data_IF_290474886831
#
_entry.id   IF_290474886831
#
_cell.length_a   1.000
_cell.length_b   1.000
_cell.length_c   1.000
_cell.angle_alpha   90.00
_cell.angle_beta   90.00
_cell.angle_gamma   90.00
#
_symmetry.space_group_name_H-M   'P 1'
#
loop_
_entity.id
_entity.type
_entity.pdbx_description
1 polymer ?
#
# COMPACT_ATOMS: atom_id res chain seq x y z
N UNK A 1 -25.33 -21.18 -78.33
CA UNK A 1 -25.07 -22.28 -77.64
C UNK A 1 -23.84 -23.09 -78.43
N UNK A 2 -22.29 -22.78 -77.79
CA UNK A 2 -21.18 -22.99 -78.89
C UNK A 2 -21.26 -24.58 -78.16
N UNK A 3 -21.27 -25.49 -79.15
CA UNK A 3 -20.23 -26.58 -79.77
C UNK A 3 -18.85 -26.72 -78.85
N UNK A 4 -17.96 -27.74 -78.81
CA UNK A 4 -18.39 -29.23 -78.98
C UNK A 4 -16.73 -29.68 -78.64
N UNK A 5 -16.66 -30.85 -78.42
CA UNK A 5 -16.07 -32.12 -78.32
C UNK A 5 -14.78 -32.03 -77.17
N UNK A 6 -14.14 -33.22 -76.61
CA UNK A 6 -14.40 -34.69 -76.43
C UNK A 6 -12.48 -35.30 -76.27
N UNK A 7 -12.29 -35.73 -75.65
CA UNK A 7 -11.12 -36.44 -75.43
C UNK A 7 -9.68 -36.41 -75.13
N UNK A 8 -9.07 -36.96 -74.25
CA UNK A 8 -7.99 -37.37 -74.24
C UNK A 8 -6.76 -37.14 -73.04
N UNK A 9 -6.81 -38.22 -72.50
CA UNK A 9 -5.07 -38.24 -71.69
C UNK A 9 -4.46 -37.73 -71.60
N UNK A 10 -3.40 -37.62 -70.69
CA UNK A 10 -1.89 -38.37 -70.61
C UNK A 10 -0.90 -37.03 -69.75
N UNK A 11 -0.25 -37.45 -68.35
CA UNK A 11 0.80 -37.90 -67.51
C UNK A 11 1.46 -36.78 -67.52
N UNK A 12 2.30 -36.27 -66.25
CA UNK A 12 2.77 -37.29 -65.43
C UNK A 12 3.25 -36.21 -64.18
N UNK A 13 3.72 -36.97 -62.79
CA UNK A 13 4.41 -36.59 -61.76
C UNK A 13 5.51 -35.10 -61.83
N UNK A 14 5.39 -34.40 -60.76
CA UNK A 14 6.25 -35.24 -59.01
C UNK A 14 6.38 -33.92 -58.57
N UNK A 15 5.88 -33.93 -56.60
CA UNK A 15 6.70 -34.33 -56.60
C UNK A 15 6.00 -33.81 -54.52
N UNK A 16 5.59 -34.82 -54.00
CA UNK A 16 6.31 -34.80 -52.41
C UNK A 16 5.86 -34.06 -51.17
N UNK A 17 5.53 -34.36 -50.12
CA UNK A 17 5.17 -34.52 -48.93
C UNK A 17 4.70 -32.89 -48.33
N UNK A 18 3.60 -32.78 -48.07
CA UNK A 18 2.75 -32.11 -46.96
C UNK A 18 2.63 -32.78 -45.40
N UNK A 19 3.67 -32.39 -44.80
CA UNK A 19 3.19 -33.04 -43.03
C UNK A 19 2.85 -31.93 -42.03
N UNK A 20 1.49 -32.74 -41.52
CA UNK A 20 1.11 -31.71 -40.74
C UNK A 20 1.88 -31.08 -39.65
N UNK A 21 2.27 -29.83 -39.39
CA UNK A 21 3.06 -29.54 -38.28
C UNK A 21 1.95 -29.26 -37.18
N UNK A 22 1.57 -29.99 -36.63
CA UNK A 22 0.46 -29.89 -35.16
C UNK A 22 1.32 -29.02 -34.21
N UNK A 23 0.68 -27.87 -34.83
CA UNK A 23 0.70 -26.79 -33.66
C UNK A 23 0.11 -26.96 -32.01
N UNK A 24 0.47 -27.02 -31.15
CA UNK A 24 -0.35 -27.30 -30.01
C UNK A 24 -0.64 -25.76 -29.32
N UNK A 25 -2.21 -25.66 -29.87
CA UNK A 25 -3.30 -24.57 -29.32
C UNK A 25 -3.47 -24.73 -27.35
N UNK A 26 -2.21 -24.40 -27.19
CA UNK A 26 -2.64 -23.64 -25.77
C UNK A 26 -2.25 -22.23 -25.98
N UNK A 27 -3.43 -21.47 -25.53
CA UNK A 27 -3.20 -20.20 -25.11
C UNK A 27 -3.31 -20.20 -23.35
N UNK A 28 -1.76 -20.52 -23.24
CA UNK A 28 -1.38 -19.65 -22.15
C UNK A 28 -1.08 -18.39 -21.88
N UNK A 29 -1.78 -17.94 -21.12
CA UNK A 29 -1.73 -16.62 -21.08
C UNK A 29 -0.02 -16.26 -20.42
N UNK A 30 0.00 -14.93 -21.15
CA UNK A 30 1.59 -14.60 -21.51
C UNK A 30 2.24 -14.39 -20.15
N UNK A 31 3.23 -15.49 -20.15
CA UNK A 31 3.96 -15.72 -18.84
C UNK A 31 4.48 -14.10 -18.56
N UNK A 32 3.88 -13.26 -18.06
CA UNK A 32 3.89 -12.23 -17.61
C UNK A 32 5.94 -11.85 -17.00
N UNK A 33 6.22 -11.30 -17.80
CA UNK A 33 7.53 -11.21 -18.00
C UNK A 33 8.56 -10.20 -16.72
N UNK A 34 9.21 -11.21 -15.92
CA UNK A 34 9.97 -9.95 -14.64
C UNK A 34 10.90 -9.29 -15.45
N UNK A 35 11.13 -7.84 -14.54
CA UNK A 35 12.32 -7.37 -15.01
C UNK A 35 13.36 -7.54 -14.87
N UNK A 36 13.53 -8.45 -13.43
CA UNK A 36 15.00 -9.34 -13.03
C UNK A 36 15.02 -10.90 -14.37
N UNK A 37 13.91 -10.80 -14.91
CA UNK A 37 14.15 -12.04 -15.89
C UNK A 37 14.86 -11.42 -17.19
N UNK A 38 13.81 -10.59 -17.27
CA UNK A 38 14.46 -9.51 -19.05
C UNK A 38 15.95 -9.30 -18.45
N UNK A 39 15.84 -8.66 -17.67
CA UNK A 39 17.10 -8.14 -17.36
C UNK A 39 18.57 -9.54 -16.95
N UNK A 40 18.25 -10.59 -16.57
CA UNK A 40 19.27 -11.75 -16.79
C UNK A 40 19.02 -12.15 -18.56
N UNK A 41 18.14 -12.18 -19.15
CA UNK A 41 18.27 -12.29 -20.31
C UNK A 41 19.22 -11.55 -20.92
N UNK A 42 19.26 -9.88 -20.83
CA UNK A 42 19.90 -8.89 -21.38
C UNK A 42 21.37 -9.09 -21.01
N UNK A 43 21.38 -9.61 -19.50
CA UNK A 43 22.77 -9.90 -19.05
C UNK A 43 23.89 -11.23 -19.85
N UNK A 44 23.11 -11.91 -20.98
CA UNK A 44 23.67 -12.85 -21.73
C UNK A 44 24.38 -12.49 -22.63
N UNK A 45 23.41 -11.17 -23.43
CA UNK A 45 23.73 -10.54 -24.66
C UNK A 45 25.10 -9.27 -23.98
N UNK A 46 26.22 -9.36 -24.37
CA UNK A 46 26.96 -8.29 -24.25
C UNK A 46 27.07 -6.95 -25.06
N UNK A 47 25.94 -7.06 -26.18
CA UNK A 47 25.55 -5.77 -26.96
C UNK A 47 24.47 -5.42 -25.56
N UNK A 48 23.54 -5.88 -25.60
CA UNK A 48 22.68 -5.73 -24.65
C UNK A 48 23.26 -5.16 -23.33
N UNK A 49 23.93 -5.47 -22.25
CA UNK A 49 25.04 -4.93 -21.38
C UNK A 49 25.64 -3.47 -22.10
N UNK A 50 26.24 -3.27 -22.95
CA UNK A 50 26.71 -2.32 -23.44
C UNK A 50 25.47 -1.08 -23.59
N UNK A 51 24.44 -1.53 -24.34
CA UNK A 51 23.49 -0.36 -24.63
C UNK A 51 22.80 0.24 -23.40
N UNK A 52 22.75 -1.12 -22.15
CA UNK A 52 21.95 -0.55 -21.23
C UNK A 52 22.50 -0.31 -20.41
N UNK A 53 24.10 -0.28 -20.26
CA UNK A 53 24.93 0.71 -19.42
C UNK A 53 24.85 2.40 -19.97
N UNK A 54 24.75 1.93 -21.56
CA UNK A 54 25.54 3.07 -22.29
C UNK A 54 24.07 4.53 -21.58
N UNK A 55 22.35 3.67 -21.21
CA UNK A 55 21.69 4.65 -21.49
C UNK A 55 21.04 4.81 -20.10
N UNK A 56 22.04 4.01 -19.11
CA UNK A 56 21.98 4.72 -17.24
C UNK A 56 23.09 5.42 -17.18
N UNK A 57 24.30 5.85 -18.09
CA UNK A 57 25.14 6.46 -17.94
C UNK A 57 24.59 8.06 -18.58
N UNK A 58 23.99 7.64 -19.90
CA UNK A 58 23.29 9.03 -20.58
C UNK A 58 21.97 9.53 -19.68
N UNK A 59 21.62 8.98 -19.11
CA UNK A 59 20.34 9.53 -18.06
C UNK A 59 20.95 9.99 -16.91
N UNK A 60 21.94 9.87 -16.56
CA UNK A 60 23.01 10.41 -15.53
C UNK A 60 23.47 11.75 -15.87
N UNK A 61 24.03 11.76 -17.08
CA UNK A 61 24.45 12.76 -17.79
C UNK A 61 23.50 14.14 -17.83
N UNK A 62 22.30 13.32 -18.19
CA UNK A 62 21.19 14.69 -18.86
C UNK A 62 20.57 15.10 -17.45
N UNK A 63 20.50 14.12 -16.40
CA UNK A 63 20.04 15.01 -15.08
C UNK A 63 21.17 15.87 -14.59
N UNK A 64 22.37 16.32 -15.66
CA UNK A 64 23.24 17.38 -14.93
C UNK A 64 23.66 18.50 -15.82
N UNK A 65 22.89 18.07 -17.35
CA UNK A 65 23.27 18.77 -18.45
C UNK A 65 22.61 20.05 -18.96
N UNK A 66 23.56 21.17 -18.64
CA UNK A 66 23.08 22.43 -19.22
C UNK A 66 22.47 22.45 -20.49
N UNK A 67 22.70 21.55 -20.91
CA UNK A 67 21.37 21.18 -22.23
C UNK A 67 20.60 20.20 -22.27
N UNK A 68 19.76 20.54 -21.12
CA UNK A 68 18.80 19.39 -21.08
C UNK A 68 17.94 18.59 -21.75
N UNK A 69 17.47 19.48 -23.18
CA UNK A 69 16.65 18.92 -24.34
C UNK A 69 17.00 17.98 -25.08
N UNK A 70 18.56 18.34 -25.41
CA UNK A 70 19.40 17.77 -26.63
C UNK A 70 20.17 16.44 -25.61
N UNK A 71 20.66 16.73 -25.03
CA UNK A 71 21.12 15.41 -24.00
C UNK A 71 19.92 14.07 -23.66
N UNK A 72 18.46 14.45 -23.69
CA UNK A 72 17.37 13.83 -23.47
C UNK A 72 17.21 13.00 -24.85
N UNK A 73 16.80 13.49 -25.92
CA UNK A 73 17.14 13.48 -27.42
C UNK A 73 18.17 11.94 -27.33
N UNK A 74 19.33 12.68 -26.84
CA UNK A 74 20.60 11.31 -27.07
C UNK A 74 20.11 10.08 -26.35
N UNK A 75 19.42 10.02 -25.67
CA UNK A 75 18.90 9.10 -24.26
C UNK A 75 18.00 8.44 -24.82
N UNK A 76 17.36 9.18 -25.64
CA UNK A 76 15.69 8.49 -26.26
C UNK A 76 16.20 7.77 -27.25
N UNK A 77 17.21 8.24 -28.18
CA UNK A 77 18.16 7.64 -28.94
C UNK A 77 18.47 5.94 -28.72
N UNK A 78 18.97 6.12 -27.70
CA UNK A 78 19.69 4.87 -26.99
C UNK A 78 18.55 3.86 -26.46
N UNK A 79 17.70 4.45 -25.74
CA UNK A 79 16.32 3.58 -25.42
C UNK A 79 16.10 2.75 -26.77
N UNK A 80 15.67 3.51 -27.51
CA UNK A 80 14.85 2.80 -28.66
C UNK A 80 15.93 1.86 -29.06
N UNK A 81 17.66 2.35 -29.09
CA UNK A 81 18.30 1.25 -29.73
C UNK A 81 18.41 -0.38 -28.70
N UNK A 82 18.08 0.05 -27.82
CA UNK A 82 18.18 -0.92 -26.31
C UNK A 82 16.72 -1.98 -26.76
N UNK A 83 14.94 -1.32 -26.84
CA UNK A 83 14.62 -1.43 -26.59
C UNK A 83 13.75 -2.48 -28.49
N UNK A 84 14.58 -2.18 -29.04
CA UNK A 84 14.54 -2.62 -30.74
C UNK A 84 14.74 -4.09 -30.49
N UNK A 85 15.87 -4.49 -29.81
CA UNK A 85 16.59 -5.34 -29.78
C UNK A 85 15.94 -6.58 -28.63
N UNK A 86 15.99 -5.62 -27.13
CA UNK A 86 15.41 -6.52 -26.46
C UNK A 86 13.99 -5.61 -25.48
N UNK A 87 12.81 -6.31 -26.52
CA UNK A 87 11.60 -5.37 -26.26
C UNK A 87 10.92 -6.37 -25.03
N UNK A 88 11.29 -7.35 -24.44
CA UNK A 88 11.29 -7.88 -22.60
C UNK A 88 11.51 -6.90 -22.15
N UNK A 89 12.30 -6.14 -21.71
CA UNK A 89 12.56 -5.00 -21.08
C UNK A 89 11.67 -3.97 -20.81
N UNK A 90 10.96 -3.69 -22.00
CA UNK A 90 9.80 -2.40 -21.69
C UNK A 90 8.57 -3.54 -21.38
N UNK A 91 7.96 -4.67 -21.98
CA UNK A 91 6.84 -5.00 -21.46
C UNK A 91 6.77 -5.75 -20.03
N UNK A 92 8.14 -5.34 -18.94
CA UNK A 92 8.35 -6.10 -17.89
C UNK A 92 7.79 -5.47 -17.13
N UNK A 93 7.28 -5.80 -15.90
CA UNK A 93 6.54 -5.93 -14.58
C UNK A 93 7.69 -6.32 -13.28
N UNK A 94 7.02 -5.59 -12.12
CA UNK A 94 7.59 -6.16 -11.20
C UNK A 94 6.29 -6.61 -10.00
N UNK A 95 6.67 -7.47 -8.96
CA UNK A 95 5.23 -7.68 -7.84
C UNK A 95 5.82 -7.51 -6.88
N UNK A 96 4.62 -6.96 -6.14
CA UNK A 96 4.72 -6.24 -4.83
C UNK A 96 5.28 -7.07 -3.85
N UNK A 97 5.87 -6.42 -2.65
CA UNK A 97 6.33 -7.15 -1.33
C UNK A 97 7.58 -8.21 -1.53
N UNK A 98 7.92 -8.58 -2.45
CA UNK A 98 8.85 -9.27 -2.91
C UNK A 98 10.31 -9.20 -2.11
N UNK A 99 11.32 -9.87 -1.86
CA UNK A 99 12.60 -9.31 -1.83
C UNK A 99 13.61 -8.31 -2.65
N UNK A 100 13.14 -8.82 -3.85
CA UNK A 100 14.39 -8.23 -4.74
C UNK A 100 13.33 -7.13 -5.26
N UNK A 101 12.12 -6.34 -4.96
CA UNK A 101 11.30 -5.38 -5.02
C UNK A 101 12.17 -3.95 -6.01
N UNK A 102 13.14 -3.57 -4.79
CA UNK A 102 13.64 -2.73 -5.46
C UNK A 102 14.69 -2.63 -6.79
N UNK A 103 15.59 -3.78 -6.78
CA UNK A 103 16.00 -3.96 -7.23
C UNK A 103 15.09 -3.90 -8.79
N UNK A 104 14.24 -4.99 -9.08
CA UNK A 104 12.96 -5.29 -10.35
C UNK A 104 12.88 -3.68 -10.97
N UNK A 105 12.02 -2.98 -9.70
CA UNK A 105 11.90 -1.56 -9.93
C UNK A 105 13.22 -0.44 -10.49
N UNK A 106 13.93 -0.53 -9.67
CA UNK A 106 15.95 0.08 -10.41
C UNK A 106 15.47 -0.66 -11.91
N UNK A 107 15.53 -1.63 -12.52
CA UNK A 107 15.49 -1.90 -14.10
C UNK A 107 14.25 -1.20 -14.50
N UNK A 108 13.49 -1.51 -14.03
CA UNK A 108 11.85 -1.19 -14.72
C UNK A 108 12.10 0.53 -15.11
N UNK A 109 12.75 1.21 -14.33
CA UNK A 109 12.34 2.77 -14.39
C UNK A 109 13.82 3.25 -15.50
N UNK A 110 14.81 2.07 -15.20
CA UNK A 110 16.29 2.55 -15.95
C UNK A 110 15.78 2.54 -17.10
N UNK A 111 15.04 1.56 -17.84
CA UNK A 111 14.54 1.77 -19.37
C UNK A 111 13.15 2.68 -19.72
N UNK A 112 12.77 3.44 -18.48
CA UNK A 112 11.73 4.17 -19.03
C UNK A 112 12.03 5.61 -18.43
N UNK A 113 12.85 6.47 -19.45
CA UNK A 113 13.18 7.94 -18.85
C UNK A 113 12.05 8.66 -18.91
N UNK A 114 12.06 9.59 -17.72
CA UNK A 114 10.72 9.80 -17.55
C UNK A 114 10.30 10.65 -18.68
N UNK A 115 9.00 10.19 -19.00
CA UNK A 115 8.05 11.05 -19.74
C UNK A 115 8.00 12.22 -19.31
N UNK A 116 7.40 13.24 -20.61
CA UNK A 116 7.13 14.09 -20.69
C UNK A 116 5.99 14.98 -19.44
N UNK A 117 5.98 15.52 -18.85
CA UNK A 117 4.75 16.46 -17.76
C UNK A 117 3.69 15.79 -17.70
N UNK A 118 3.26 15.88 -19.06
CA UNK A 118 1.73 15.53 -19.37
C UNK A 118 1.55 14.06 -19.85
N UNK A 119 2.32 12.60 -19.50
CA UNK A 119 2.12 11.59 -19.51
C UNK A 119 1.71 11.15 -18.13
N UNK A 120 0.55 10.29 -17.89
CA UNK A 120 0.70 9.54 -16.52
C UNK A 120 1.84 8.48 -16.74
N UNK A 121 2.38 8.18 -15.76
CA UNK A 121 3.22 7.31 -15.85
C UNK A 121 3.13 6.02 -15.33
N UNK A 122 2.80 4.79 -15.69
CA UNK A 122 2.36 3.89 -16.58
C UNK A 122 3.03 2.83 -14.71
N UNK A 123 1.65 2.68 -14.13
CA UNK A 123 2.00 0.96 -12.88
C UNK A 123 3.43 0.09 -13.31
N UNK A 124 4.43 0.19 -12.48
CA UNK A 124 5.11 -1.42 -12.78
C UNK A 124 4.93 -2.41 -12.58
N UNK A 125 3.50 -2.41 -11.32
CA UNK A 125 3.21 -3.71 -11.04
C UNK A 125 2.15 -4.62 -11.95
N UNK A 126 1.97 -5.62 -11.57
CA UNK A 126 1.31 -6.19 -12.81
C UNK A 126 -0.57 -5.78 -11.88
N UNK A 127 -1.13 -5.99 -12.89
CA UNK A 127 -2.66 -5.92 -12.65
C UNK A 127 -2.94 -7.32 -11.89
N UNK A 128 -3.31 -7.52 -10.76
CA UNK A 128 -2.94 -8.78 -10.26
C UNK A 128 -4.58 -9.10 -10.88
N UNK A 129 -5.01 -10.75 -10.94
CA UNK A 129 -5.69 -10.78 -10.79
C UNK A 129 -6.58 -11.37 -9.47
N UNK A 130 -5.70 -11.08 -8.68
CA UNK A 130 -6.33 -11.11 -7.13
C UNK A 130 -7.45 -10.29 -6.89
N UNK A 131 -8.08 -9.98 -7.61
CA UNK A 131 -9.53 -8.95 -7.30
C UNK A 131 -10.43 -9.86 -6.76
N UNK A 132 -10.48 -11.68 -7.22
CA UNK A 132 -11.34 -12.37 -6.27
C UNK A 132 -11.22 -12.12 -4.85
N UNK A 133 -9.68 -12.64 -4.28
CA UNK A 133 -9.62 -12.23 -3.06
C UNK A 133 -9.80 -11.32 -2.35
N UNK A 134 -9.45 -9.88 -2.67
CA UNK A 134 -9.62 -8.74 -2.48
C UNK A 134 -11.23 -8.55 -2.60
N UNK A 135 -11.61 -8.80 -3.28
CA UNK A 135 -13.49 -8.53 -3.30
C UNK A 135 -14.68 -9.33 -2.22
N UNK A 136 -13.14 -10.79 -2.01
CA UNK A 136 -14.25 -11.02 -0.88
C UNK A 136 -13.45 -10.55 0.96
N UNK A 137 -12.86 -10.17 0.41
CA UNK A 137 -12.19 -9.51 2.02
C UNK A 137 -12.80 -8.27 2.07
N UNK A 138 -13.23 -7.43 0.73
CA UNK A 138 -14.27 -6.10 1.22
C UNK A 138 -15.66 -6.91 1.62
N UNK A 139 -16.17 -8.00 0.97
CA UNK A 139 -17.21 -8.53 1.09
C UNK A 139 -17.38 -9.33 2.56
N UNK A 140 -16.26 -10.07 3.05
CA UNK A 140 -16.30 -10.44 4.73
C UNK A 140 -16.12 -9.08 5.84
N UNK A 141 -15.25 -7.85 5.27
CA UNK A 141 -15.41 -6.59 6.02
C UNK A 141 -16.79 -6.37 6.35
N UNK A 142 -17.67 -6.52 5.17
CA UNK A 142 -19.17 -5.97 5.31
C UNK A 142 -20.38 -6.70 5.87
N UNK A 143 -19.60 -7.87 6.42
CA UNK A 143 -20.32 -8.61 7.21
C UNK A 143 -19.84 -8.87 8.69
N UNK A 144 -19.03 -7.81 8.50
CA UNK A 144 -18.66 -7.29 10.54
C UNK A 144 -19.61 -6.56 10.77
N UNK A 145 -20.59 -7.81 12.38
CA UNK A 145 -21.62 -7.15 12.47
C UNK A 145 -21.55 -5.32 13.16
N UNK A 146 -22.55 -4.88 13.29
CA UNK A 146 -22.43 -3.23 13.50
C UNK A 146 -23.17 -3.67 15.38
N UNK A 147 -22.72 -4.26 15.97
CA UNK A 147 -23.03 -4.99 17.33
C UNK A 147 -22.65 -3.31 18.48
N UNK A 148 -22.88 -2.45 17.86
CA UNK A 148 -22.17 -1.50 18.93
C UNK A 148 -20.62 -1.36 19.29
N UNK A 149 -19.93 -1.86 19.28
CA UNK A 149 -18.10 -1.94 19.06
C UNK A 149 -17.91 -1.69 18.17
N UNK A 150 -16.29 -1.17 18.83
CA UNK A 150 -15.28 -0.22 18.19
C UNK A 150 -14.77 -1.24 17.14
N UNK A 151 -15.10 -0.70 15.60
CA UNK A 151 -14.35 -1.87 14.66
C UNK A 151 -13.04 -2.17 14.75
N UNK A 152 -12.52 -0.71 14.52
CA UNK A 152 -11.53 -0.58 14.41
C UNK A 152 -10.27 -0.81 16.37
N UNK A 153 -11.12 -1.20 17.06
CA UNK A 153 -10.52 -1.92 18.19
C UNK A 153 -10.53 -3.41 18.10
N UNK A 154 -11.62 -4.04 17.41
CA UNK A 154 -12.11 -5.37 16.78
C UNK A 154 -10.56 -6.12 15.90
N UNK A 155 -10.49 -5.15 15.04
CA UNK A 155 -9.73 -5.64 13.89
C UNK A 155 -8.57 -5.40 15.00
N UNK A 156 -8.04 -4.73 15.79
CA UNK A 156 -6.32 -4.24 16.12
C UNK A 156 -6.69 -5.46 17.35
N UNK A 157 -7.41 -6.26 17.68
CA UNK A 157 -7.59 -7.78 18.31
C UNK A 157 -7.52 -8.60 17.69
N UNK A 158 -8.09 -8.25 16.68
CA UNK A 158 -7.59 -10.18 15.44
C UNK A 158 -6.53 -10.20 15.19
N UNK A 159 -5.56 -8.81 14.35
CA UNK A 159 -4.53 -8.67 14.81
C UNK A 159 -3.58 -9.36 15.55
N UNK A 160 -3.83 -8.55 17.02
CA UNK A 160 -2.80 -9.43 17.70
C UNK A 160 -3.15 -10.38 18.18
N UNK A 161 -4.33 -11.44 17.95
CA UNK A 161 -4.73 -12.87 17.94
C UNK A 161 -3.72 -13.93 16.86
N UNK A 162 -3.20 -12.82 15.57
CA UNK A 162 -2.47 -13.31 14.66
C UNK A 162 -1.14 -13.26 14.94
N UNK A 163 -0.55 -13.92 15.17
CA UNK A 163 0.80 -13.73 15.53
C UNK A 163 1.99 -13.35 14.85
N UNK A 164 1.70 -13.36 13.48
CA UNK A 164 2.85 -12.37 12.37
C UNK A 164 2.41 -10.99 12.62
N UNK A 165 0.46 -10.63 12.48
CA UNK A 165 0.37 -9.22 12.89
C UNK A 165 0.61 -8.50 13.88
N UNK A 166 0.39 -9.48 15.07
CA UNK A 166 0.46 -8.86 16.37
C UNK A 166 2.12 -8.57 16.66
N UNK A 167 3.09 -9.71 16.36
CA UNK A 167 4.62 -9.04 16.09
C UNK A 167 4.59 -8.08 15.31
N UNK A 168 4.50 -8.07 13.78
CA UNK A 168 5.14 -6.90 12.93
C UNK A 168 4.09 -5.58 13.83
N UNK A 169 3.36 -5.70 13.85
CA UNK A 169 2.81 -4.42 15.01
C UNK A 169 3.01 -3.59 15.81
N UNK A 170 3.49 -4.96 16.63
CA UNK A 170 4.69 -4.59 17.79
C UNK A 170 6.26 -3.77 17.56
N UNK A 171 6.48 -4.50 16.16
CA UNK A 171 7.64 -3.55 15.59
C UNK A 171 7.07 -1.93 14.64
N UNK A 172 6.53 -1.99 14.03
CA UNK A 172 6.59 -0.61 13.82
C UNK A 172 6.59 0.17 14.91
N UNK A 173 5.23 -0.08 15.69
CA UNK A 173 4.94 0.99 16.78
C UNK A 173 5.94 0.99 17.75
N UNK A 174 6.86 0.28 17.63
CA UNK A 174 8.20 0.74 18.70
C UNK A 174 9.12 1.66 17.92
N UNK A 175 9.51 1.20 16.80
CA UNK A 175 10.04 1.80 15.52
C UNK A 175 9.73 3.44 15.76
N UNK A 176 8.26 3.58 15.47
CA UNK A 176 7.78 4.63 15.37
C UNK A 176 7.64 5.83 16.58
N UNK A 177 7.82 4.84 18.01
CA UNK A 177 7.40 5.58 18.95
C UNK A 177 9.23 5.95 20.04
N UNK A 178 9.63 5.11 19.23
CA UNK A 178 11.67 4.99 19.61
C UNK A 178 12.06 6.75 19.82
N UNK A 179 11.93 6.77 20.50
CA UNK A 179 12.98 8.76 20.68
C UNK A 179 14.27 8.34 20.17
N UNK A 180 15.11 8.99 19.32
CA UNK A 180 16.43 9.52 19.12
C UNK A 180 17.13 9.96 20.25
N UNK A 181 18.29 9.43 20.30
CA UNK A 181 19.06 9.89 21.87
C UNK A 181 19.57 11.09 21.98
N UNK A 182 19.09 12.21 22.92
CA UNK A 182 19.54 13.40 22.77
C UNK A 182 18.24 14.32 22.00
N UNK A 183 17.71 14.03 21.30
CA UNK A 183 16.48 14.52 20.62
C UNK A 183 15.02 14.05 20.91
N UNK A 184 14.06 15.12 20.73
CA UNK A 184 12.22 14.31 20.79
C UNK A 184 11.67 14.37 19.68
N UNK A 185 13.08 14.11 18.62
CA UNK A 185 12.65 12.99 17.31
C UNK A 185 12.20 11.75 17.43
N UNK A 186 11.44 11.06 16.42
CA UNK A 186 11.74 10.04 16.22
C UNK A 186 12.59 9.57 14.73
N UNK A 187 12.88 8.49 14.76
CA UNK A 187 13.61 7.83 13.53
C UNK A 187 12.69 7.57 12.32
N UNK A 188 12.17 8.47 11.56
CA UNK A 188 11.06 8.29 10.70
C UNK A 188 11.78 7.71 9.22
N UNK A 189 12.45 7.58 9.06
CA UNK A 189 13.46 5.99 8.16
C UNK A 189 13.06 5.09 8.94
N UNK A 190 13.42 4.47 9.81
CA UNK A 190 13.05 3.18 10.75
C UNK A 190 11.79 2.99 10.47
N UNK A 191 10.96 3.94 10.82
CA UNK A 191 9.36 3.71 11.44
C UNK A 191 8.92 3.58 9.61
N UNK A 192 9.37 4.21 9.05
CA UNK A 192 8.75 3.92 7.54
C UNK A 192 9.51 2.42 6.84
N UNK A 193 10.42 2.35 7.21
CA UNK A 193 10.38 0.99 7.06
C UNK A 193 9.78 -0.33 7.51
N UNK A 194 9.66 -0.23 8.58
CA UNK A 194 9.18 -1.36 9.91
C UNK A 194 7.58 -0.78 9.52
N UNK A 195 7.10 -0.10 8.93
CA UNK A 195 5.42 -0.02 8.67
C UNK A 195 5.23 -0.88 7.07
N UNK A 196 6.43 -0.27 6.14
CA UNK A 196 6.38 -1.10 4.62
C UNK A 196 6.32 -2.20 5.09
N UNK A 197 7.17 -2.89 5.75
CA UNK A 197 6.69 -4.35 6.19
C UNK A 197 5.78 -4.73 7.27
N UNK A 198 4.90 -4.26 7.63
CA UNK A 198 4.07 -4.15 7.96
C UNK A 198 2.90 -4.83 6.72
N UNK A 199 3.01 -4.08 6.00
CA UNK A 199 1.82 -3.83 4.86
C UNK A 199 2.18 -4.51 4.08
N UNK A 200 2.95 -5.14 3.37
CA UNK A 200 3.88 -5.97 2.56
C UNK A 200 3.40 -7.59 3.35
N UNK A 201 3.79 -7.57 4.35
CA UNK A 201 4.22 -8.94 4.96
C UNK A 201 3.00 -9.54 5.84
N UNK A 202 2.10 -8.45 6.65
CA UNK A 202 0.67 -9.03 6.74
C UNK A 202 -0.46 -9.32 6.25
N UNK A 203 -1.19 -10.39 6.43
CA UNK A 203 -2.08 -10.63 4.95
C UNK A 203 -3.33 -9.61 5.40
N UNK A 204 -3.62 -9.12 4.00
CA UNK A 204 -4.41 -7.63 3.83
C UNK A 204 -5.93 -8.05 4.97
N UNK A 205 -6.55 -9.03 4.95
CA UNK A 205 -7.22 -9.12 5.60
C UNK A 205 -7.21 -8.39 7.36
N UNK A 206 -6.05 -8.61 7.55
CA UNK A 206 -5.24 -7.87 8.97
C UNK A 206 -4.86 -6.47 8.57
N UNK A 207 -3.90 -6.30 8.02
CA UNK A 207 -3.49 -5.35 8.06
C UNK A 207 -4.45 -3.81 7.17
N UNK A 208 -5.16 -4.33 6.05
CA UNK A 208 -6.06 -3.33 5.75
C UNK A 208 -7.74 -3.09 6.80
N UNK A 209 -7.46 -4.34 7.50
CA UNK A 209 -8.95 -4.15 8.37
C UNK A 209 -8.59 -2.92 9.63
N UNK A 210 -7.20 -3.39 10.14
CA UNK A 210 -6.82 -2.29 10.85
C UNK A 210 -6.37 -0.86 10.64
N UNK A 211 -6.39 -0.79 9.58
CA UNK A 211 -6.40 0.89 8.64
C UNK A 211 -7.51 1.43 7.77
N UNK A 212 -8.33 0.79 7.39
CA UNK A 212 -9.55 0.92 6.89
C UNK A 212 -11.08 0.45 7.74
N UNK A 213 -11.06 0.42 9.29
CA UNK A 213 -11.82 0.09 9.92
C UNK A 213 -12.79 1.01 9.67
N UNK A 214 -14.10 0.97 9.41
CA UNK A 214 -15.66 2.02 9.44
C UNK A 214 -15.56 2.51 11.24
N UNK A 215 -16.05 3.71 11.14
CA UNK A 215 -16.07 4.27 12.51
C UNK A 215 -17.64 5.33 12.82
N UNK A 216 -18.21 5.10 13.76
CA UNK A 216 -19.28 5.69 13.98
C UNK A 216 -19.21 6.58 15.26
N UNK A 217 -17.88 6.97 15.62
CA UNK A 217 -17.77 7.33 17.26
C UNK A 217 -16.33 8.32 16.76
N UNK A 218 -16.22 9.26 17.46
CA UNK A 218 -15.04 10.05 17.09
C UNK A 218 -13.72 9.40 17.78
N UNK A 219 -13.90 8.06 19.02
CA UNK A 219 -12.81 7.88 19.58
C UNK A 219 -12.67 6.37 18.19
N UNK A 220 -13.53 5.82 17.61
CA UNK A 220 -13.13 5.12 16.57
C UNK A 220 -12.22 5.96 15.61
N UNK A 221 -12.97 6.88 15.01
CA UNK A 221 -11.96 7.19 14.38
C UNK A 221 -10.60 7.86 14.47
N UNK A 222 -10.52 8.68 15.88
CA UNK A 222 -9.09 8.41 16.13
C UNK A 222 -7.79 7.23 16.52
N UNK A 223 -8.53 5.98 17.06
CA UNK A 223 -7.81 4.89 16.94
C UNK A 223 -7.56 4.86 15.62
N UNK A 224 -8.47 4.82 14.11
CA UNK A 224 -8.20 4.48 13.13
C UNK A 224 -7.24 5.70 12.73
N UNK A 225 -6.93 7.31 12.95
CA UNK A 225 -6.05 7.88 12.29
C UNK A 225 -4.71 7.65 12.67
N UNK A 226 -5.12 6.92 14.56
CA UNK A 226 -2.90 6.67 15.22
C UNK A 226 -2.80 5.28 14.83
N UNK A 227 -3.48 4.60 13.48
CA UNK A 227 -2.72 3.25 13.38
C UNK A 227 -1.41 3.37 12.64
N UNK A 228 -0.64 4.61 11.80
CA UNK A 228 0.47 4.45 11.42
C UNK A 228 1.14 5.15 12.49
N UNK A 229 0.92 5.78 13.33
CA UNK A 229 1.61 6.75 14.51
C UNK A 229 2.18 8.00 13.68
N UNK A 230 1.08 8.43 13.29
CA UNK A 230 1.67 9.98 12.71
C UNK A 230 1.92 11.42 13.16
N UNK A 231 2.77 11.00 14.50
CA UNK A 231 3.60 11.79 15.02
C UNK A 231 4.97 11.47 14.30
N UNK A 232 4.67 10.83 13.86
CA UNK A 232 6.29 9.94 13.62
C UNK A 232 6.23 10.15 11.55
N UNK A 233 5.38 8.95 11.58
CA UNK A 233 5.08 8.66 9.83
C UNK A 233 4.39 9.56 9.35
N UNK A 234 3.87 10.38 9.47
CA UNK A 234 2.71 11.59 8.71
C UNK A 234 3.06 13.19 8.98
N UNK A 235 3.74 13.43 10.11
CA UNK A 235 4.02 14.70 10.47
C UNK A 235 5.50 14.90 10.77
N UNK A 236 5.91 15.97 10.35
CA UNK A 236 7.07 16.67 10.52
C UNK A 236 6.87 17.47 11.92
N UNK A 237 7.12 17.05 13.08
CA UNK A 237 6.51 17.93 14.41
C UNK A 237 7.64 19.31 14.62
N UNK A 238 8.45 19.69 14.23
CA UNK A 238 9.24 20.46 14.12
C UNK A 238 9.09 21.44 12.11
N UNK A 239 8.59 20.97 11.39
CA UNK A 239 8.52 21.07 10.05
C UNK A 239 7.63 21.96 9.22
N UNK A 240 7.68 23.35 9.15
CA UNK A 240 6.79 23.72 8.06
C UNK A 240 5.82 22.47 6.97
N UNK A 241 4.71 22.97 6.99
CA UNK A 241 4.72 21.69 6.01
C UNK A 241 4.56 22.10 4.64
N UNK A 242 5.21 20.80 3.60
CA UNK A 242 6.42 21.38 2.37
C UNK A 242 5.03 21.63 0.97
N UNK A 243 5.70 22.29 0.37
CA UNK A 243 4.46 22.20 -0.91
C UNK A 243 4.21 21.09 -1.69
N UNK A 244 3.34 20.35 -1.89
CA UNK A 244 3.15 19.25 -2.48
C UNK A 244 3.58 18.74 -3.86
N UNK A 245 3.81 19.75 -4.91
CA UNK A 245 4.76 19.78 -5.84
C UNK A 245 6.04 19.05 -5.64
N UNK A 246 6.72 19.48 -4.66
CA UNK A 246 8.13 19.42 -4.08
C UNK A 246 8.35 18.34 -3.40
N UNK A 247 7.16 17.78 -2.47
CA UNK A 247 7.44 16.63 -2.18
C UNK A 247 6.92 15.25 -3.86
N UNK A 248 6.36 15.94 -4.20
CA UNK A 248 5.73 14.62 -5.16
C UNK A 248 7.53 14.39 -6.03
N UNK A 249 8.11 15.85 -6.49
CA UNK A 249 8.82 15.33 -7.05
C UNK A 249 9.91 14.97 -6.68
N UNK A 250 10.25 15.18 -5.09
CA UNK A 250 10.95 14.17 -4.52
C UNK A 250 10.44 12.51 -4.51
N UNK A 251 9.10 12.12 -4.30
CA UNK A 251 8.90 11.06 -4.22
C UNK A 251 9.20 10.38 -6.10
N UNK A 252 9.16 11.39 -6.61
CA UNK A 252 9.51 10.85 -8.26
C UNK A 252 10.94 10.51 -8.65
N UNK A 253 11.82 10.48 -7.82
CA UNK A 253 13.26 10.56 -7.44
C UNK A 253 13.62 9.06 -6.99
N UNK A 254 12.32 8.93 -5.99
CA UNK A 254 12.57 7.25 -5.42
C UNK A 254 11.97 6.33 -6.08
N UNK A 255 12.75 5.27 -6.82
CA UNK A 255 12.16 4.63 -7.33
C UNK A 255 10.63 3.81 -6.72
N UNK A 256 10.90 2.90 -5.42
CA UNK A 256 10.22 2.75 -4.98
C UNK A 256 8.48 3.49 -4.32
N UNK A 257 8.49 4.62 -4.20
CA UNK A 257 7.55 5.67 -3.94
C UNK A 257 7.23 6.08 -5.45
N UNK A 258 7.79 6.39 -6.18
CA UNK A 258 8.01 6.84 -7.66
C UNK A 258 6.39 5.60 -7.88
N UNK A 259 6.99 4.46 -8.05
CA UNK A 259 6.56 3.21 -8.25
C UNK A 259 4.96 2.95 -7.03
N UNK A 260 4.83 3.44 -6.31
CA UNK A 260 3.53 3.59 -5.42
C UNK A 260 2.59 4.56 -5.82
N UNK A 261 2.83 5.67 -6.18
CA UNK A 261 2.22 6.98 -6.31
C UNK A 261 1.73 6.25 -8.16
N UNK A 262 2.43 5.67 -8.74
CA UNK A 262 2.05 5.59 -10.30
C UNK A 262 0.89 3.99 -10.03
N UNK A 263 1.18 3.40 -9.27
CA UNK A 263 0.26 2.55 -8.90
C UNK A 263 -1.13 3.42 -7.89
N UNK A 264 -1.02 3.98 -7.36
CA UNK A 264 -2.25 4.56 -6.82
C UNK A 264 -2.58 5.69 -7.72
N UNK A 265 -2.19 6.14 -8.78
CA UNK A 265 -2.63 6.73 -9.97
C UNK A 265 -3.23 6.17 -11.02
N UNK A 266 -2.89 4.70 -11.01
CA UNK A 266 -3.78 4.02 -11.81
C UNK A 266 -5.19 3.37 -11.44
N UNK A 267 -4.83 2.69 -9.95
CA UNK A 267 -5.84 1.98 -9.35
C UNK A 267 -6.94 2.85 -8.98
N UNK A 268 -6.71 3.99 -8.35
CA UNK A 268 -7.64 4.80 -7.96
C UNK A 268 -8.51 5.95 -8.00
N UNK A 269 -8.15 5.77 -10.02
CA UNK A 269 -8.77 6.76 -10.44
C UNK A 269 -10.56 6.77 -10.81
N UNK A 270 -10.79 7.95 -10.79
CA UNK A 270 -12.69 7.45 -10.28
C UNK A 270 -13.47 8.12 -11.69
N UNK A 271 -14.35 6.71 -11.58
CA UNK A 271 -15.27 6.87 -12.80
C UNK A 271 -17.25 6.39 -12.23
N UNK A 272 -17.70 7.42 -13.31
CA UNK A 272 -18.91 7.50 -12.91
C UNK A 272 -19.53 6.33 -13.63
N UNK A 273 -18.72 5.59 -14.31
CA UNK A 273 -19.67 4.65 -15.19
C UNK A 273 -19.58 3.04 -14.30
N UNK A 274 -19.21 2.97 -13.30
CA UNK A 274 -18.73 1.77 -12.40
C UNK A 274 -19.25 2.11 -10.99
N UNK A 275 -19.81 1.17 -10.49
CA UNK A 275 -20.17 0.58 -9.41
C UNK A 275 -19.79 0.78 -8.37
N UNK A 276 -18.32 0.73 -7.92
CA UNK A 276 -17.29 0.63 -6.87
C UNK A 276 -16.79 2.65 -7.14
N UNK A 277 -17.46 2.89 -8.20
CA UNK A 277 -16.48 4.30 -8.88
C UNK A 277 -15.25 4.95 -9.06
N UNK A 278 -14.48 3.26 -9.50
CA UNK A 278 -13.49 3.18 -9.62
C UNK A 278 -13.08 2.65 -11.05
N UNK A 279 -12.62 3.54 -12.08
CA UNK A 279 -12.49 2.49 -13.62
C UNK A 279 -11.96 1.25 -13.45
N UNK A 280 -11.15 0.69 -12.65
CA UNK A 280 -11.35 -0.78 -13.27
C UNK A 280 -12.08 -1.54 -12.50
N UNK A 281 -13.35 -0.73 -11.73
CA UNK A 281 -14.22 -1.60 -11.20
C UNK A 281 -14.27 -2.24 -9.23
N UNK A 282 -12.83 -2.39 -9.11
CA UNK A 282 -12.41 -2.72 -8.26
C UNK A 282 -11.87 -1.73 -6.59
N UNK A 283 -12.46 -1.61 -5.85
CA UNK A 283 -12.58 -1.07 -4.22
C UNK A 283 -11.14 -0.98 -4.05
N UNK A 284 -10.93 -2.73 -3.88
CA UNK A 284 -9.90 -3.38 -3.01
C UNK A 284 -8.58 -3.00 -3.70
N UNK A 285 -8.50 -2.99 -5.18
CA UNK A 285 -7.29 -2.47 -5.75
C UNK A 285 -6.95 -0.98 -5.53
N UNK A 286 -7.70 -0.16 -5.79
CA UNK A 286 -7.38 1.10 -4.52
C UNK A 286 -7.03 0.90 -3.20
N UNK A 287 -7.77 0.54 -2.45
CA UNK A 287 -7.15 0.41 -1.20
C UNK A 287 -5.81 -0.18 -1.25
N UNK A 288 -5.00 -1.13 -1.80
CA UNK A 288 -4.01 -1.86 -1.67
C UNK A 288 -2.96 -0.82 -2.01
N UNK A 289 -3.48 -0.10 -3.39
CA UNK A 289 -2.43 1.07 -4.31
C UNK A 289 -2.38 2.21 -3.01
N UNK A 290 -3.57 2.41 -2.17
CA UNK A 290 -3.17 3.23 -1.07
C UNK A 290 -2.51 3.26 0.06
N UNK A 291 -2.63 1.81 0.37
CA UNK A 291 -2.00 1.46 1.77
C UNK A 291 -0.89 1.49 1.50
N UNK A 292 0.39 1.01 -0.15
CA UNK A 292 1.04 0.91 -0.65
C UNK A 292 2.14 2.86 -0.40
N UNK A 293 1.39 3.71 -0.51
CA UNK A 293 1.90 4.96 0.36
C UNK A 293 2.74 4.99 1.27
N UNK A 294 1.93 4.30 2.31
CA UNK A 294 2.58 4.59 3.74
C UNK A 294 3.92 4.03 3.89
N UNK A 295 4.31 4.59 4.83
CA UNK A 295 5.85 4.67 4.47
C UNK A 295 6.80 4.96 3.57
N UNK A 296 6.11 6.01 2.69
CA UNK A 296 7.08 6.16 1.65
C UNK A 296 6.73 8.13 2.25
N UNK A 297 7.53 9.21 1.23
CA UNK A 297 7.61 10.42 1.59
C UNK A 297 6.57 11.09 1.27
N UNK A 298 5.69 10.04 0.39
CA UNK A 298 3.85 10.94 -0.01
C UNK A 298 2.86 9.76 1.30
N UNK A 299 3.24 9.19 2.35
CA UNK A 299 2.39 8.83 3.19
C UNK A 299 1.33 9.52 3.33
N UNK A 300 0.01 9.02 3.04
CA UNK A 300 -1.21 9.87 3.59
C UNK A 300 -1.84 9.17 4.81
N UNK A 301 -2.73 10.27 5.19
CA UNK A 301 -3.43 9.88 6.52
C UNK A 301 -4.83 10.21 7.08
N UNK A 302 -5.54 10.14 7.63
CA UNK A 302 -7.03 10.49 7.83
C UNK A 302 -6.68 12.42 8.30
N UNK A 303 -7.43 13.32 7.86
CA UNK A 303 -7.46 14.84 8.17
C UNK A 303 -7.93 14.77 9.88
N UNK A 304 -9.11 13.90 9.98
CA UNK A 304 -9.73 14.75 11.37
C UNK A 304 -10.22 12.84 11.56
N UNK A 305 -10.88 12.70 13.31
CA UNK A 305 -11.31 11.66 14.00
C UNK A 305 -12.55 11.66 13.57
N UNK A 306 -13.38 12.60 12.89
CA UNK A 306 -14.20 12.54 12.36
C UNK A 306 -15.00 12.28 11.00
N UNK A 307 -13.98 12.71 10.33
CA UNK A 307 -14.34 11.93 8.73
C UNK A 307 -13.35 11.06 8.01
N UNK A 308 -14.14 10.39 7.32
CA UNK A 308 -13.28 9.01 6.19
C UNK A 308 -12.46 10.14 5.30
N UNK A 309 -12.14 11.06 5.37
CA UNK A 309 -11.19 11.95 4.39
C UNK A 309 -10.01 11.85 4.70
N UNK A 310 -8.95 11.83 3.52
CA UNK A 310 -7.90 11.40 3.70
C UNK A 310 -6.56 12.79 2.87
N UNK A 311 -5.32 13.40 3.72
CA UNK A 311 -4.73 13.91 2.78
C UNK A 311 -3.13 13.94 2.68
N UNK A 312 -2.55 13.86 2.21
CA UNK A 312 -0.89 14.16 2.51
C UNK A 312 -0.73 15.01 3.21
N UNK A 313 0.74 14.77 3.88
CA UNK A 313 1.29 15.89 4.76
C UNK A 313 1.87 17.29 4.25
N UNK A 314 1.10 18.08 3.20
CA UNK A 314 1.36 18.82 1.80
C UNK A 314 0.68 19.84 2.11
N UNK A 315 1.00 21.54 1.08
CA UNK A 315 -0.03 22.12 1.18
C UNK A 315 0.11 22.87 -0.15
N UNK A 316 -0.29 24.11 -0.98
CA UNK A 316 -0.11 24.53 -2.02
C UNK A 316 0.70 26.11 -2.05
N UNK A 317 0.85 26.19 -0.92
CA UNK A 317 1.51 27.77 -0.79
C UNK A 317 2.80 27.27 -1.36
N UNK A 318 3.13 28.75 -2.17
CA UNK A 318 4.31 28.84 -3.30
C UNK A 318 4.36 28.25 -4.18
N UNK A 319 3.35 27.56 -4.81
CA UNK A 319 3.19 27.07 -6.37
C UNK A 319 3.24 28.06 -6.95
N UNK A 320 3.16 29.33 -6.98
CA UNK A 320 3.12 30.03 -8.14
C UNK A 320 1.79 29.86 -9.50
N UNK A 321 2.97 29.49 -10.43
CA UNK A 321 1.89 29.13 -11.71
C UNK A 321 1.19 28.11 -11.57
N UNK A 322 1.98 26.77 -11.15
CA UNK A 322 1.50 25.88 -10.81
C UNK A 322 0.38 25.00 -9.85
N UNK A 323 -0.26 25.87 -8.91
CA UNK A 323 -0.94 26.34 -8.29
C UNK A 323 -2.12 25.11 -8.67
N UNK A 324 -2.55 25.32 -9.82
CA UNK A 324 -3.87 23.96 -10.22
C UNK A 324 -3.17 22.78 -10.26
N UNK A 325 -2.36 22.21 -10.37
CA UNK A 325 -1.28 20.97 -10.48
C UNK A 325 -1.24 20.90 -9.18
N UNK A 326 -0.50 21.48 -8.18
CA UNK A 326 -1.01 21.69 -6.99
C UNK A 326 -2.01 20.78 -6.26
N UNK A 327 -3.42 21.52 -6.61
CA UNK A 327 -4.75 21.30 -6.23
C UNK A 327 -5.07 20.15 -7.00
N UNK A 328 -4.91 19.70 -7.99
CA UNK A 328 -4.79 18.64 -8.63
C UNK A 328 -4.31 17.35 -7.71
N UNK A 329 -3.39 17.80 -7.43
CA UNK A 329 -2.66 16.23 -6.49
C UNK A 329 -3.38 16.01 -5.25
N UNK A 330 -3.35 17.39 -4.55
CA UNK A 330 -4.19 17.77 -3.46
C UNK A 330 -5.27 16.45 -3.64
N UNK A 331 -6.52 17.47 -5.06
CA UNK A 331 -7.66 16.43 -4.91
C UNK A 331 -8.07 15.21 -5.38
N UNK A 332 -7.13 14.39 -5.84
CA UNK A 332 -6.85 13.12 -5.87
C UNK A 332 -6.70 12.15 -4.46
N UNK A 333 -6.53 12.80 -3.64
CA UNK A 333 -6.53 12.42 -1.62
C UNK A 333 -7.72 13.17 -0.95
N UNK A 334 -8.26 14.07 -1.36
CA UNK A 334 -9.19 14.84 -0.36
C UNK A 334 -10.68 14.57 -1.29
N UNK A 335 -10.96 15.09 -2.49
CA UNK A 335 -11.85 14.87 -3.42
C UNK A 335 -11.80 13.76 -4.37
N UNK A 336 -11.91 12.27 -3.83
CA UNK A 336 -11.50 11.37 -4.69
C UNK A 336 -12.67 10.39 -4.38
N UNK A 337 -13.49 9.89 -5.48
CA UNK A 337 -14.93 8.97 -5.47
C UNK A 337 -14.57 8.06 -5.34
N UNK A 338 -13.29 7.31 -5.90
CA UNK A 338 -13.04 5.95 -6.05
C UNK A 338 -12.30 5.82 -4.37
N UNK A 339 -11.75 6.58 -4.55
CA UNK A 339 -10.82 6.45 -2.86
C UNK A 339 -12.09 6.48 -1.61
N UNK A 340 -12.85 7.62 -1.48
CA UNK A 340 -13.76 7.87 -0.46
C UNK A 340 -14.87 6.08 -0.28
N UNK A 341 -15.31 6.03 -1.76
CA UNK A 341 -16.27 4.88 -1.33
C UNK A 341 -15.28 3.49 -1.56
N UNK A 342 -14.19 4.00 -1.84
CA UNK A 342 -13.63 2.27 -1.81
C UNK A 342 -13.47 2.29 0.17
N UNK A 343 -13.27 3.52 0.87
CA UNK A 343 -12.78 3.41 1.82
C UNK A 343 -14.17 3.13 3.16
N UNK A 344 -15.37 3.26 2.29
CA UNK A 344 -16.74 3.39 2.76
C UNK A 344 -17.26 1.77 3.04
N UNK A 345 -16.81 1.55 1.71
CA UNK A 345 -17.31 -0.35 1.26
C UNK A 345 -16.55 -1.43 2.50
N UNK A 346 -15.44 -0.55 2.96
CA UNK A 346 -14.91 -1.36 4.27
C UNK A 346 -15.70 -1.88 5.28
N UNK A 347 -16.85 -2.58 5.61
CA UNK A 347 -18.05 -2.55 6.53
C UNK A 347 -19.19 -2.41 6.50
N UNK A 348 -19.59 -1.71 4.79
CA UNK A 348 -21.04 -1.85 4.39
C UNK A 348 -21.60 -3.34 3.71
N UNK A 349 -22.80 -3.76 4.57
CA UNK A 349 -22.95 -4.90 3.71
C UNK A 349 -24.27 -4.56 2.97
N UNK A 350 -24.24 -3.34 2.54
CA UNK A 350 -25.41 -3.11 1.60
C UNK A 350 -25.24 -2.39 0.30
N UNK A 351 -23.49 -2.90 -0.13
CA UNK A 351 -22.49 -2.38 -1.21
C UNK A 351 -22.49 -3.07 -2.34
N UNK A 352 -22.69 -4.28 -2.24
CA UNK A 352 -22.13 -5.60 -2.63
C UNK A 352 -22.77 -5.21 -4.75
N UNK A 353 -21.91 -5.34 -5.78
CA UNK A 353 -22.60 -6.09 -7.03
C UNK A 353 -23.09 -7.71 -6.74
N UNK A 354 -24.54 -8.00 -6.94
CA UNK A 354 -24.93 -9.06 -6.51
C UNK A 354 -24.44 -10.72 -7.02
N UNK A 355 -23.15 -10.68 -7.26
CA UNK A 355 -22.72 -11.77 -8.43
C UNK A 355 -21.39 -12.30 -7.76
N UNK A 356 -21.37 -12.35 -6.07
CA UNK A 356 -20.04 -13.09 -5.62
C UNK A 356 -20.63 -13.87 -4.74
N UNK A 357 -20.53 -15.48 -5.17
CA UNK A 357 -20.56 -16.71 -4.44
C UNK A 357 -20.33 -16.80 -2.86
N UNK A 358 -20.94 -17.07 -2.09
CA UNK A 358 -20.12 -16.78 -0.44
C UNK A 358 -19.22 -16.93 -0.11
N UNK A 359 -18.40 -16.58 0.86
CA UNK A 359 -16.85 -16.95 1.00
C UNK A 359 -16.75 -18.49 1.70
N UNK A 360 -16.11 -19.64 1.50
CA UNK A 360 -15.55 -20.79 2.73
C UNK A 360 -15.71 -20.76 3.53
N UNK A 361 -16.21 -21.20 4.63
CA UNK A 361 -16.48 -21.09 5.98
C UNK A 361 -15.08 -21.06 6.46
N UNK A 362 -14.90 -20.48 7.55
CA UNK A 362 -13.41 -20.47 8.70
C UNK A 362 -12.48 -21.48 8.48
N UNK A 363 -11.28 -21.80 7.99
CA UNK A 363 -10.93 -22.83 8.39
C UNK A 363 -10.12 -23.01 9.65
N UNK A 364 -10.58 -24.08 10.20
CA UNK A 364 -9.71 -24.29 11.61
C UNK A 364 -8.26 -24.44 11.58
N UNK A 365 -7.63 -23.70 12.32
CA UNK A 365 -6.31 -23.86 12.28
C UNK A 365 -5.30 -25.13 12.27
N UNK A 366 -4.03 -25.36 11.94
CA UNK A 366 -3.56 -26.63 12.02
C UNK A 366 -3.44 -27.08 13.25
N UNK A 367 -3.77 -26.63 14.03
CA UNK A 367 -3.38 -27.46 15.62
C UNK A 367 -4.65 -28.23 16.26
N UNK A 368 -5.21 -28.75 15.65
CA UNK A 368 -6.69 -29.84 15.84
C UNK A 368 -6.25 -30.83 14.93
N UNK A 369 -5.16 -31.01 13.91
CA UNK A 369 -4.81 -32.35 13.32
C UNK A 369 -3.99 -33.34 14.17
N UNK A 370 -3.32 -33.00 15.21
CA UNK A 370 -2.68 -33.76 15.83
C UNK A 370 -2.99 -34.93 16.57
N UNK A 371 -4.55 -34.86 17.13
CA UNK A 371 -5.00 -35.37 18.12
C UNK A 371 -5.64 -36.66 17.52
N UNK A 372 -5.89 -36.60 16.51
CA UNK A 372 -6.44 -38.25 15.77
C UNK A 372 -5.38 -39.11 14.85
N UNK A 373 -4.10 -38.66 14.82
CA UNK A 373 -3.42 -39.65 13.67
C UNK A 373 -2.55 -40.00 14.91
N UNK A 374 -1.88 -40.19 16.04
CA UNK A 374 -1.46 -40.58 17.57
C UNK A 374 -1.67 -42.19 17.93
N UNK A 375 -3.03 -42.20 17.14
CA UNK A 375 -3.60 -44.15 17.67
C UNK A 375 -2.59 -45.06 17.06
N UNK A 376 -2.11 -45.12 15.71
CA UNK A 376 -1.40 -46.39 15.00
C UNK A 376 -0.09 -46.19 14.91
N UNK A 377 1.02 -46.84 15.52
CA UNK A 377 1.97 -47.94 15.30
C UNK A 377 3.20 -47.13 15.49
N UNK A 378 3.93 -47.36 16.00
CA UNK A 378 5.66 -47.86 16.13
C UNK A 378 6.48 -47.39 15.13
N UNK A 379 7.52 -46.96 15.03
CA UNK A 379 8.36 -46.85 14.06
C UNK A 379 9.24 -48.14 14.22
N UNK A 380 10.23 -48.20 13.14
CA UNK A 380 11.60 -48.62 13.47
C UNK A 380 12.17 -46.94 12.37
N UNK A 381 13.48 -46.41 12.74
CA UNK A 381 14.67 -45.59 12.41
C UNK A 381 14.63 -45.94 11.19
N UNK A 382 15.27 -44.48 10.41
CA UNK A 382 16.43 -44.30 9.72
C UNK A 382 16.93 -42.88 9.72
N UNK A 383 17.68 -42.98 9.57
CA UNK A 383 18.73 -41.22 9.79
C UNK A 383 19.04 -40.29 8.57
N UNK A 384 18.47 -39.72 8.02
CA UNK A 384 19.47 -38.55 6.99
C UNK A 384 19.32 -37.37 7.66
N UNK A 385 20.55 -36.90 8.13
CA UNK A 385 20.89 -36.09 8.32
C UNK A 385 21.21 -34.76 6.59
N UNK A 386 20.05 -33.73 6.73
CA UNK A 386 21.05 -32.94 5.84
C UNK A 386 20.61 -31.29 7.21
N UNK A 387 22.32 -30.65 6.85
CA UNK A 387 22.31 -29.64 7.45
C UNK A 387 21.96 -28.65 6.14
N UNK A 388 21.43 -27.63 6.31
CA UNK A 388 20.93 -26.07 5.88
C UNK A 388 21.97 -24.98 6.76
N UNK A 389 23.20 -24.82 5.41
CA UNK A 389 23.93 -24.15 5.82
C UNK A 389 23.83 -22.42 6.63
N UNK A 390 23.80 -22.15 7.15
CA UNK A 390 23.54 -20.94 7.63
C UNK A 390 24.80 -19.65 8.00
N UNK A 391 24.86 -19.54 6.80
CA UNK A 391 26.54 -18.03 6.48
C UNK A 391 26.11 -17.03 5.00
N UNK A 392 26.48 -15.99 5.42
CA UNK A 392 26.40 -15.13 6.40
C UNK A 392 25.62 -13.81 6.05
N UNK A 393 25.79 -12.92 7.23
CA UNK A 393 25.28 -11.48 7.15
C UNK A 393 26.60 -11.20 7.78
N UNK A 394 27.74 -10.72 7.24
CA UNK A 394 28.67 -10.00 8.55
C UNK A 394 29.04 -9.20 6.95
N UNK A 395 28.90 -7.60 6.48
CA UNK A 395 29.63 -6.58 6.40
C UNK A 395 28.72 -5.56 6.69
N UNK A 396 28.91 -4.56 7.46
CA UNK A 396 29.57 -3.51 8.00
C UNK A 396 28.85 -2.74 9.05
N UNK A 397 29.75 -3.19 9.80
CA UNK A 397 30.25 -2.46 11.58
C UNK A 397 31.98 -2.51 11.28
N UNK A 398 32.68 -1.03 11.20
CA UNK A 398 33.44 -0.78 11.80
C UNK A 398 33.74 0.86 12.28
N UNK A 399 33.62 0.79 13.89
CA UNK A 399 33.84 1.93 14.49
C UNK A 399 33.49 3.30 14.67
N UNK A 400 32.66 2.44 16.11
CA UNK A 400 32.94 4.20 17.25
C UNK A 400 32.59 2.95 18.60
N UNK A 401 33.48 2.56 19.26
CA UNK A 401 33.51 2.43 20.67
C UNK A 401 33.63 3.10 21.83
N UNK A 402 32.67 3.64 22.12
CA UNK A 402 33.29 4.55 23.50
C UNK A 402 32.67 3.40 24.67
N UNK A 403 33.27 3.56 25.84
CA UNK A 403 33.30 2.79 27.28
C UNK A 403 32.56 3.20 28.01
N UNK A 404 31.45 3.04 28.97
CA UNK A 404 31.32 3.24 29.74
C UNK A 404 30.64 2.41 30.47
N UNK A 405 31.40 1.93 31.71
CA UNK A 405 30.73 0.94 32.79
C UNK A 405 29.50 1.08 33.40
N UNK A 406 28.96 0.40 33.95
CA UNK A 406 28.29 0.01 35.03
C UNK A 406 26.81 0.65 35.71
N UNK A 407 25.97 -0.15 36.06
CA UNK A 407 24.32 0.02 36.68
C UNK A 407 23.76 -0.55 36.40
N UNK A 408 23.85 -1.83 37.11
CA UNK A 408 22.41 -2.05 38.41
C UNK A 408 20.77 -2.48 37.20
N UNK A 409 20.73 -4.07 36.96
CA UNK A 409 19.64 -4.50 37.41
C UNK A 409 18.50 -3.96 37.90
N UNK A 410 17.35 -3.55 37.38
CA UNK A 410 15.89 -3.36 37.76
C UNK A 410 15.15 -3.86 37.20
N UNK A 411 14.25 -5.00 37.45
CA UNK A 411 13.36 -5.82 36.36
C UNK A 411 11.96 -5.05 37.00
N UNK A 412 10.71 -4.26 36.30
CA UNK A 412 9.72 -4.11 37.20
C UNK A 412 8.88 -4.94 35.80
N UNK A 413 7.78 -5.41 36.64
CA UNK A 413 7.19 -6.79 35.84
C UNK A 413 5.71 -5.98 35.38
N UNK A 414 5.63 -6.54 34.00
CA UNK A 414 4.32 -6.95 33.05
C UNK A 414 3.39 -7.35 34.08
N UNK A 415 2.04 -5.82 33.79
CA UNK A 415 0.73 -6.13 34.84
C UNK A 415 -0.05 -6.80 34.13
N UNK A 416 -0.36 -7.69 34.76
CA UNK A 416 -1.37 -8.55 34.23
C UNK A 416 -2.90 -8.11 34.15
N UNK A 417 -3.69 -8.56 33.32
CA UNK A 417 -5.20 -8.31 33.40
C UNK A 417 -5.58 -9.69 34.16
N UNK A 418 -6.85 -8.82 35.10
CA UNK A 418 -7.86 -9.23 36.08
C UNK A 418 -8.62 -8.79 36.53
N UNK A 419 -9.84 -8.13 36.03
CA UNK A 419 -11.24 -7.59 36.25
C UNK A 419 -12.06 -8.47 36.06
N UNK A 420 -12.42 -9.41 37.55
CA UNK A 420 -13.59 -10.27 37.61
C UNK A 420 -14.74 -9.49 37.84
N UNK A 421 -15.83 -9.75 36.89
CA UNK A 421 -17.18 -9.11 37.25
C UNK A 421 -17.77 -9.48 38.50
N UNK A 422 -18.27 -9.00 39.21
CA UNK A 422 -19.40 -9.26 40.09
C UNK A 422 -20.58 -8.51 40.08
N UNK A 423 -21.53 -8.49 39.90
CA UNK A 423 -22.76 -7.96 40.26
C UNK A 423 -23.90 -8.39 41.85
N UNK A 424 -23.88 -7.28 42.40
CA UNK A 424 -24.29 -7.56 43.73
C UNK A 424 -25.22 -6.53 43.97
N UNK A 425 -26.37 -6.02 43.94
CA UNK A 425 -27.18 -5.38 44.62
C UNK A 425 -27.43 -4.03 45.36
N UNK A 426 -28.00 -3.38 45.06
CA UNK A 426 -28.98 -2.00 45.89
C UNK A 426 -29.10 -2.37 47.32
N UNK A 427 -29.08 -1.61 48.30
CA UNK A 427 -30.05 -0.67 49.07
C UNK A 427 -29.56 0.05 50.40
N UNK A 428 -30.06 1.32 50.05
CA UNK A 428 -30.30 1.98 51.34
C UNK A 428 -29.30 3.24 52.24
N UNK A 429 -30.19 4.41 52.01
CA UNK A 429 -30.32 5.74 52.51
C UNK A 429 -29.42 6.07 54.18
N UNK A 430 -29.18 7.45 54.10
CA UNK A 430 -28.68 7.84 55.63
C UNK A 430 -27.83 9.23 55.45
N UNK A 431 -28.54 10.52 55.54
CA UNK A 431 -28.08 11.56 55.19
C UNK A 431 -27.23 12.06 56.25
N UNK A 432 -27.09 14.04 56.04
CA UNK A 432 -26.47 14.71 56.89
C UNK A 432 -25.06 15.15 56.63
N UNK A 433 -24.36 16.67 56.45
CA UNK A 433 -25.22 17.63 56.39
C UNK A 433 -23.99 18.97 56.67
N UNK A 434 -24.34 20.13 56.24
CA UNK A 434 -23.66 21.60 56.49
C UNK A 434 -22.73 21.65 54.84
N UNK A 435 -22.94 22.74 54.19
CA UNK A 435 -23.47 24.35 54.72
C UNK A 435 -22.11 24.86 54.67
N UNK A 436 -21.53 25.18 53.57
CA UNK A 436 -21.78 27.25 53.90
C UNK A 436 -21.75 27.80 51.99
N UNK A 437 -22.49 28.42 51.41
CA UNK A 437 -22.79 30.09 51.41
C UNK A 437 -21.49 30.72 50.22
N UNK A 438 -22.95 31.07 49.10
CA UNK A 438 -22.42 32.27 48.24
C UNK A 438 -22.68 33.71 48.44
N UNK A 439 -22.68 34.68 48.12
CA UNK A 439 -23.50 35.18 47.02
C UNK A 439 -23.00 35.65 45.71
N UNK A 440 -24.68 35.62 44.66
CA UNK A 440 -25.17 36.66 44.10
C UNK A 440 -24.63 36.82 42.77
N UNK A 441 -25.47 36.43 41.68
CA UNK A 441 -25.22 37.41 40.30
C UNK A 441 -26.17 38.80 40.09
N UNK A 442 -25.91 39.90 39.63
CA UNK A 442 -27.25 39.21 38.51
C UNK A 442 -26.68 39.74 36.83
N UNK A 443 -26.89 38.79 35.62
CA UNK A 443 -28.50 39.25 35.14
C UNK A 443 -28.00 39.93 34.30
N UNK A 444 -27.80 39.54 32.90
CA UNK A 444 -29.07 39.71 31.89
C UNK A 444 -29.53 41.07 31.45
N UNK A 445 -28.82 41.57 30.78
CA UNK A 445 -29.33 42.92 29.78
C UNK A 445 -28.82 43.53 28.63
N UNK A 446 -28.78 42.09 27.83
CA UNK A 446 -27.68 42.40 26.55
C UNK A 446 -28.64 42.18 25.46
N UNK A 447 -30.23 42.01 25.50
CA UNK A 447 -30.90 40.83 24.43
C UNK A 447 -32.58 41.82 23.53
N UNK A 448 -32.17 43.27 24.11
CA UNK A 448 -33.51 44.21 24.07
C UNK A 448 -33.35 45.53 23.47
N UNK A 449 -31.98 46.12 22.82
CA UNK A 449 -31.90 47.31 22.05
C UNK A 449 -31.12 47.46 21.12
N UNK A 450 -31.94 46.44 19.93
CA UNK A 450 -31.32 46.87 18.85
C UNK A 450 -32.16 46.52 17.51
N UNK A 451 -33.68 47.31 17.94
CA UNK A 451 -34.66 47.01 17.09
C UNK A 451 -35.01 49.07 17.50
N UNK A 452 -34.53 49.57 16.84
CA UNK A 452 -34.78 50.67 17.04
C UNK A 452 -33.52 51.57 16.26
N UNK A 453 -33.75 51.82 14.94
CA UNK A 453 -32.90 53.16 13.73
C UNK A 453 -33.16 52.57 12.15
N UNK A 454 -34.21 52.55 11.62
CA UNK A 454 -34.43 52.89 10.29
C UNK A 454 -34.89 54.01 10.45
N UNK A 455 -34.51 55.20 9.90
CA UNK A 455 -35.24 56.48 9.04
C UNK A 455 -34.86 57.38 9.54
N UNK A 456 -34.41 58.58 8.34
CA UNK A 456 -34.27 59.87 8.07
C UNK A 456 -33.29 60.80 8.59
N UNK A 457 -32.26 61.23 8.10
CA UNK A 457 -31.74 62.53 8.39
C UNK A 457 -30.42 62.94 6.95
#
# INVERSE_FOLDING_TARGET
MANMIVLGSVLVLVLSDVLPLSVPIFPFPSSHTDCLEAHRECATDPRCVALYRGLELCAADAAVSPLAEQAASECLERQDALLARHPSLLACKCQRGFRKEEQCLRIYWSVRLLPGEDELEVSPYYDTLVDTRMASLVAASSFMQLDGENQCLKAAQDCGLYEKCGSLRSEYVLACTKRMTGTNRCNQHKCHRALRRFLERVPEEYSLGVLFCPCTSTLCGERRRKTIVPSCSYQDMEGLQPNCLHQQSFCRRDDLCRSRLADFLNNCQPSHLTASGCLKDSAGLCLRAYAGLIGTIMTPNYISNNSAEVSLWCNCEGSGNQWQDCQRLQRLFTHNSCLRNSISWMGSPDSLPQDITQPPAPRPSPLVQEDELLSNNHLPENNNIVVESEEEEELAQTEEEEDDEGGQFDVIPLYSERATVSNLGSSGTGGAGSLNTGPAKPLLLLLLLLSASLSWG
#
